data_IF_610563353061
#
_entry.id   IF_610563353061
#
_cell.length_a   1.000
_cell.length_b   1.000
_cell.length_c   1.000
_cell.angle_alpha   90.00
_cell.angle_beta   90.00
_cell.angle_gamma   90.00
#
_symmetry.space_group_name_H-M   'P 1'
#
loop_
_entity.id
_entity.type
_entity.pdbx_description
1 polymer ?
#
# COMPACT_ATOMS: atom_id res chain seq x y z
N UNK A 1 -11.24 -27.68 1.56
CA UNK A 1 -12.05 -28.37 0.25
C UNK A 1 -11.37 -26.73 -0.95
N UNK A 2 -10.31 -27.21 -1.46
CA UNK A 2 -9.66 -26.81 -2.38
C UNK A 2 -10.42 -26.30 -3.89
N UNK A 3 -10.59 -25.04 -4.30
CA UNK A 3 -10.76 -24.95 -5.78
C UNK A 3 -12.40 -25.31 -6.13
N UNK A 4 -13.48 -24.82 -5.11
CA UNK A 4 -14.78 -24.93 -5.73
C UNK A 4 -15.20 -23.95 -6.26
N UNK A 5 -16.25 -24.55 -7.14
CA UNK A 5 -17.00 -23.49 -8.31
C UNK A 5 -18.30 -23.05 -7.90
N UNK A 6 -18.70 -21.91 -7.71
CA UNK A 6 -19.79 -20.89 -7.46
C UNK A 6 -20.28 -20.34 -9.00
N UNK A 7 -21.17 -21.16 -9.34
CA UNK A 7 -22.10 -20.48 -10.55
C UNK A 7 -22.85 -19.06 -10.38
N UNK A 8 -22.71 -18.83 -8.89
CA UNK A 8 -23.86 -17.20 -8.82
C UNK A 8 -22.41 -16.48 -7.75
N UNK A 9 -22.89 -15.68 -7.16
CA UNK A 9 -22.28 -14.72 -5.68
C UNK A 9 -22.17 -15.52 -4.86
N UNK A 10 -21.12 -15.48 -3.72
CA UNK A 10 -21.47 -16.26 -2.24
C UNK A 10 -21.41 -15.19 -1.60
N UNK A 11 -22.48 -15.22 -0.52
CA UNK A 11 -23.24 -14.26 0.36
C UNK A 11 -22.71 -14.56 1.84
N UNK A 12 -21.72 -13.80 2.72
CA UNK A 12 -21.51 -14.45 4.21
C UNK A 12 -21.49 -13.11 4.99
N UNK A 13 -22.88 -12.53 5.02
CA UNK A 13 -23.22 -10.97 4.98
C UNK A 13 -24.30 -11.22 6.38
N UNK A 14 -24.11 -9.70 7.04
CA UNK A 14 -24.87 -9.13 8.22
C UNK A 14 -24.11 -10.19 9.19
N UNK A 15 -25.25 -10.86 10.21
CA UNK A 15 -24.78 -11.66 11.20
C UNK A 15 -24.06 -12.73 11.35
N UNK A 16 -23.53 -12.92 9.84
CA UNK A 16 -22.64 -14.03 9.62
C UNK A 16 -21.52 -14.46 10.64
N UNK A 17 -21.28 -15.35 10.92
CA UNK A 17 -19.80 -15.66 12.01
C UNK A 17 -19.24 -16.87 11.57
N UNK A 18 -17.73 -16.71 11.50
CA UNK A 18 -17.00 -17.72 11.24
C UNK A 18 -16.26 -17.64 12.44
N UNK A 19 -15.78 -18.68 13.03
CA UNK A 19 -15.02 -19.40 14.24
C UNK A 19 -13.78 -20.54 13.28
N UNK A 20 -12.90 -20.27 13.45
CA UNK A 20 -11.62 -21.14 12.46
C UNK A 20 -11.69 -20.52 11.18
N UNK A 21 -10.53 -21.24 10.34
CA UNK A 21 -10.47 -20.69 8.87
C UNK A 21 -11.78 -20.87 8.07
N UNK A 22 -11.96 -19.98 7.56
CA UNK A 22 -12.59 -20.07 6.10
C UNK A 22 -11.85 -19.97 5.18
N UNK A 23 -11.72 -21.21 4.46
CA UNK A 23 -10.65 -21.27 3.10
C UNK A 23 -11.58 -21.61 1.73
N UNK A 24 -11.34 -20.77 1.10
CA UNK A 24 -11.63 -20.16 -0.40
C UNK A 24 -10.42 -20.47 -1.55
N UNK A 25 -9.47 -20.77 -0.83
CA UNK A 25 -8.03 -20.92 -2.01
C UNK A 25 -8.41 -21.64 -3.24
N UNK A 26 -8.30 -20.99 -4.33
CA UNK A 26 -8.13 -21.15 -5.66
C UNK A 26 -9.82 -21.57 -5.47
N UNK A 27 -10.90 -20.91 -5.56
CA UNK A 27 -12.30 -20.86 -5.59
C UNK A 27 -12.38 -20.42 -6.87
N UNK A 28 -13.29 -20.36 -7.63
CA UNK A 28 -13.78 -19.75 -8.52
C UNK A 28 -15.16 -18.98 -8.91
N UNK A 29 -15.55 -18.18 -8.74
CA UNK A 29 -17.06 -17.10 -8.07
C UNK A 29 -17.48 -16.60 -9.62
N UNK A 30 -18.67 -17.29 -10.34
CA UNK A 30 -18.24 -16.28 -11.50
C UNK A 30 -19.48 -14.93 -10.78
N UNK A 31 -19.80 -14.55 -9.74
CA UNK A 31 -20.72 -13.43 -9.48
C UNK A 31 -19.64 -13.19 -8.11
N UNK A 32 -20.06 -12.00 -7.38
CA UNK A 32 -19.83 -11.82 -6.20
C UNK A 32 -19.19 -12.10 -5.37
N UNK A 33 -18.19 -11.96 -4.40
CA UNK A 33 -18.18 -12.18 -3.15
C UNK A 33 -18.49 -11.56 -2.04
N UNK A 34 -19.12 -11.52 -1.24
CA UNK A 34 -19.50 -10.17 -0.29
C UNK A 34 -19.85 -10.65 1.10
N UNK A 35 -18.97 -9.99 2.04
CA UNK A 35 -18.71 -10.48 3.52
C UNK A 35 -19.18 -9.32 4.13
N UNK A 36 -20.20 -8.51 4.15
CA UNK A 36 -20.49 -7.15 4.39
C UNK A 36 -21.08 -7.30 5.93
N UNK A 37 -20.53 -7.11 6.78
CA UNK A 37 -20.90 -7.23 8.07
C UNK A 37 -20.80 -8.31 8.81
N UNK A 38 -19.85 -9.09 7.84
CA UNK A 38 -19.38 -10.63 8.64
C UNK A 38 -17.93 -10.48 9.81
N UNK A 39 -18.14 -11.75 10.59
CA UNK A 39 -17.17 -11.55 11.18
C UNK A 39 -16.33 -12.84 11.41
N UNK A 40 -15.26 -12.97 11.13
CA UNK A 40 -13.89 -13.81 10.79
C UNK A 40 -12.99 -14.03 12.03
N UNK A 41 -13.14 -14.86 12.51
CA UNK A 41 -12.30 -14.97 13.63
C UNK A 41 -11.42 -16.69 13.83
N UNK A 42 -10.01 -16.25 13.04
CA UNK A 42 -8.97 -17.53 12.31
C UNK A 42 -8.51 -18.13 14.07
N UNK A 43 -8.84 -18.06 15.16
CA UNK A 43 -8.41 -18.52 16.55
C UNK A 43 -7.47 -18.83 16.41
N UNK A 44 -6.04 -17.95 16.19
CA UNK A 44 -4.77 -17.93 15.83
C UNK A 44 -4.60 -18.54 14.54
N UNK A 45 -4.62 -18.66 13.81
CA UNK A 45 -4.62 -19.13 11.98
C UNK A 45 -5.65 -17.81 11.20
N UNK A 46 -4.99 -18.03 10.08
CA UNK A 46 -5.95 -17.07 9.30
C UNK A 46 -7.51 -17.54 9.16
N UNK A 47 -7.73 -15.91 9.07
CA UNK A 47 -9.29 -15.86 9.08
C UNK A 47 -10.04 -16.21 8.00
N UNK A 48 -9.70 -15.99 6.91
CA UNK A 48 -10.15 -16.22 5.28
C UNK A 48 -9.00 -16.19 4.74
N UNK A 49 -9.13 -17.27 3.80
CA UNK A 49 -8.13 -17.36 3.32
C UNK A 49 -8.52 -17.47 1.34
N UNK A 50 -8.10 -16.36 0.59
CA UNK A 50 -8.37 -16.57 -1.08
C UNK A 50 -7.65 -16.62 -1.72
N UNK A 51 -6.42 -17.53 -1.88
CA UNK A 51 -5.56 -17.36 -2.03
C UNK A 51 -5.66 -18.01 -3.33
N UNK A 52 -5.31 -17.30 -4.55
CA UNK A 52 -5.39 -17.28 -5.96
C UNK A 52 -7.24 -17.71 -6.52
N UNK A 53 -8.08 -16.81 -5.75
CA UNK A 53 -9.43 -16.88 -5.88
C UNK A 53 -9.52 -16.10 -7.08
N UNK A 54 -10.93 -16.46 -8.36
CA UNK A 54 -10.83 -15.85 -9.40
C UNK A 54 -12.98 -15.34 -8.47
N UNK A 55 -12.91 -14.16 -9.19
CA UNK A 55 -13.77 -13.38 -8.46
C UNK A 55 -14.39 -12.66 -9.67
N UNK A 56 -15.60 -13.13 -10.64
CA UNK A 56 -16.11 -12.65 -11.95
C UNK A 56 -17.49 -11.56 -11.63
N UNK A 57 -17.09 -10.64 -10.43
CA UNK A 57 -17.95 -9.68 -10.12
C UNK A 57 -17.04 -8.65 -8.77
N UNK A 58 -17.49 -8.31 -8.16
CA UNK A 58 -16.83 -7.70 -7.07
C UNK A 58 -16.26 -8.09 -5.73
N UNK A 59 -15.68 -8.01 -4.83
CA UNK A 59 -15.20 -8.07 -3.43
C UNK A 59 -15.73 -7.29 -2.44
N UNK A 60 -16.48 -7.63 -1.40
CA UNK A 60 -16.69 -6.42 -0.53
C UNK A 60 -16.57 -7.00 1.10
N UNK A 61 -15.96 -6.57 1.55
CA UNK A 61 -15.73 -6.60 2.71
C UNK A 61 -15.60 -5.45 3.96
N UNK A 62 -16.95 -4.98 3.73
CA UNK A 62 -17.46 -3.62 4.37
C UNK A 62 -18.19 -3.53 5.20
N UNK A 63 -18.83 -2.64 5.69
CA UNK A 63 -19.73 -2.44 6.63
C UNK A 63 -19.34 -2.92 8.09
N UNK A 64 -18.72 -3.07 8.78
CA UNK A 64 -18.75 -3.67 10.48
C UNK A 64 -17.86 -4.93 10.32
N UNK A 65 -17.58 -5.28 8.87
CA UNK A 65 -16.62 -6.35 8.37
C UNK A 65 -15.69 -6.37 9.66
N UNK A 66 -15.29 -7.44 10.32
CA UNK A 66 -14.08 -8.05 11.52
C UNK A 66 -13.70 -9.22 10.89
N UNK A 67 -12.28 -9.10 10.73
CA UNK A 67 -11.61 -10.38 10.65
C UNK A 67 -10.01 -10.42 11.99
N UNK A 68 -10.51 -11.61 12.53
CA UNK A 68 -9.28 -11.59 13.96
C UNK A 68 -8.32 -12.84 13.05
N UNK A 69 -7.14 -12.50 12.58
CA UNK A 69 -6.26 -13.54 12.00
C UNK A 69 -6.07 -12.83 10.30
N UNK A 70 -4.63 -13.14 9.52
CA UNK A 70 -4.69 -12.64 8.82
C UNK A 70 -6.16 -12.99 7.56
N UNK A 71 -6.43 -11.99 6.81
CA UNK A 71 -7.21 -12.15 5.35
C UNK A 71 -5.90 -11.92 4.20
N UNK A 72 -6.14 -13.64 3.54
CA UNK A 72 -5.31 -13.76 2.25
C UNK A 72 -5.90 -14.01 1.22
N UNK A 73 -5.48 -12.62 0.34
CA UNK A 73 -5.53 -12.43 -1.02
C UNK A 73 -4.79 -12.85 -2.49
N UNK A 74 -3.44 -13.32 -1.84
CA UNK A 74 -2.35 -13.24 -2.51
C UNK A 74 -2.75 -13.96 -4.13
N UNK A 75 -2.20 -13.15 -5.14
CA UNK A 75 -2.22 -14.02 -6.15
C UNK A 75 -4.22 -14.16 -7.16
N UNK A 76 -4.94 -13.23 -5.94
CA UNK A 76 -6.25 -13.06 -6.63
C UNK A 76 -6.68 -12.59 -8.12
N UNK A 77 -7.39 -12.75 -8.49
CA UNK A 77 -8.58 -12.16 -9.42
C UNK A 77 -10.27 -11.92 -9.48
N UNK A 78 -9.53 -10.48 -9.68
CA UNK A 78 -11.02 -9.76 -8.88
C UNK A 78 -11.59 -8.93 -10.66
N UNK A 79 -12.54 -8.95 -10.96
CA UNK A 79 -12.96 -8.54 -12.35
C UNK A 79 -13.53 -7.29 -11.96
N UNK A 80 -14.40 -7.36 -10.83
CA UNK A 80 -14.99 -6.07 -10.18
C UNK A 80 -14.04 -4.72 -9.52
N UNK A 81 -14.43 -4.37 -8.64
CA UNK A 81 -14.06 -3.56 -7.52
C UNK A 81 -13.52 -4.28 -5.91
N UNK A 82 -12.93 -4.20 -5.32
CA UNK A 82 -12.39 -4.41 -3.94
C UNK A 82 -13.02 -3.49 -3.12
N UNK A 83 -13.35 -3.67 -2.24
CA UNK A 83 -13.85 -2.71 -0.83
C UNK A 83 -13.69 -3.23 0.46
N UNK A 84 -13.51 -2.74 1.03
CA UNK A 84 -12.85 -3.01 2.63
C UNK A 84 -13.27 -1.55 3.48
N UNK A 85 -14.19 -0.93 2.39
CA UNK A 85 -14.61 -0.12 3.59
C UNK A 85 -15.50 0.27 4.59
N UNK A 86 -14.32 0.49 5.93
CA UNK A 86 -15.23 0.70 7.28
C UNK A 86 -14.95 -1.12 7.89
N UNK A 87 -13.86 -1.93 6.85
CA UNK A 87 -13.44 -3.19 7.91
C UNK A 87 -12.32 -2.81 8.62
N UNK A 88 -12.87 -3.80 9.47
CA UNK A 88 -11.74 -3.89 10.40
C UNK A 88 -10.80 -5.14 10.18
N UNK A 89 -9.52 -5.15 10.21
CA UNK A 89 -8.49 -5.86 9.69
C UNK A 89 -7.11 -6.22 11.23
N UNK A 90 -7.92 -7.47 11.90
CA UNK A 90 -6.46 -7.38 12.82
C UNK A 90 -5.63 -8.77 12.44
N UNK A 91 -4.47 -8.67 12.49
CA UNK A 91 -3.70 -9.88 11.91
C UNK A 91 -2.81 -10.56 13.53
N UNK A 92 -3.07 -9.92 14.64
CA UNK A 92 -3.27 -10.66 15.79
C UNK A 92 -1.69 -11.01 16.25
N UNK A 93 -1.06 -9.91 15.79
CA UNK A 93 0.46 -9.44 16.01
C UNK A 93 1.22 -10.08 14.67
N UNK A 94 0.56 -10.59 13.66
CA UNK A 94 0.89 -11.00 12.14
C UNK A 94 0.22 -10.01 11.40
N UNK A 95 0.68 -10.34 10.22
CA UNK A 95 -0.35 -9.61 8.87
C UNK A 95 -1.42 -9.50 8.71
N UNK A 96 -2.26 -8.40 8.50
CA UNK A 96 -3.73 -8.39 8.29
C UNK A 96 -4.51 -8.53 7.41
N UNK A 97 -3.30 -8.05 6.45
CA UNK A 97 -4.19 -8.27 5.22
C UNK A 97 -3.32 -8.37 3.83
N UNK A 98 -3.30 -9.56 3.24
CA UNK A 98 -2.04 -10.20 2.18
C UNK A 98 -2.37 -9.85 0.59
N UNK A 99 -2.79 -8.83 0.18
CA UNK A 99 -3.03 -8.60 -1.63
C UNK A 99 -1.78 -8.66 -2.51
N UNK A 100 -0.70 -9.54 -2.18
CA UNK A 100 0.71 -9.44 -2.82
C UNK A 100 -0.12 -10.13 -4.21
N UNK A 101 0.63 -9.35 -5.44
CA UNK A 101 -0.06 -9.78 -6.66
C UNK A 101 -1.17 -10.11 -7.21
N UNK A 102 -2.10 -9.21 -6.38
CA UNK A 102 -3.31 -9.20 -6.76
C UNK A 102 -3.70 -8.70 -8.07
N UNK A 103 -5.09 -9.07 -8.81
CA UNK A 103 -5.19 -8.26 -10.13
C UNK A 103 -7.03 -7.68 -9.96
N UNK A 104 -7.11 -6.92 -9.65
CA UNK A 104 -8.22 -5.84 -9.89
C UNK A 104 -8.68 -5.29 -11.42
N UNK A 105 -9.75 -5.66 -11.19
CA UNK A 105 -10.04 -4.92 -12.75
C UNK A 105 -11.27 -3.81 -12.74
N UNK A 106 -11.42 -3.64 -11.50
CA UNK A 106 -11.86 -1.71 -11.10
C UNK A 106 -10.97 -0.99 -9.60
N UNK A 107 -11.68 -0.64 -9.31
CA UNK A 107 -11.06 0.05 -8.12
C UNK A 107 -10.80 -0.73 -6.52
N UNK A 108 -9.67 -0.42 -6.31
CA UNK A 108 -9.59 -0.36 -3.99
C UNK A 108 -10.36 0.40 -3.30
N UNK A 109 -10.59 -0.18 -2.64
CA UNK A 109 -11.05 1.14 -1.51
C UNK A 109 -10.79 0.21 -0.03
N UNK A 110 -9.71 1.07 0.50
CA UNK A 110 -9.41 0.58 2.01
C UNK A 110 -9.75 1.96 2.60
N UNK A 111 -10.87 2.44 2.46
CA UNK A 111 -11.21 4.06 3.05
C UNK A 111 -12.81 4.04 4.06
N UNK A 112 -12.77 5.22 4.40
CA UNK A 112 -13.93 5.91 5.49
C UNK A 112 -13.94 4.49 6.25
N UNK A 113 -12.74 4.53 7.48
CA UNK A 113 -13.15 3.89 8.54
C UNK A 113 -12.16 2.74 8.54
N UNK A 114 -12.12 2.45 7.18
CA UNK A 114 -11.04 1.22 7.30
C UNK A 114 -9.82 1.27 8.44
N UNK A 115 -9.78 -0.34 9.26
CA UNK A 115 -8.41 -0.03 10.24
C UNK A 115 -8.13 -1.56 9.91
N UNK A 116 -6.57 -1.55 10.00
CA UNK A 116 -5.69 -2.82 9.84
C UNK A 116 -4.83 -2.57 11.28
N UNK A 117 -4.87 -3.78 11.80
CA UNK A 117 -3.55 -3.73 12.49
C UNK A 117 -2.64 -4.82 12.46
N UNK A 118 -1.69 -4.94 11.94
CA UNK A 118 -0.54 -5.18 11.25
C UNK A 118 -0.47 -4.92 9.84
N UNK A 119 0.21 -5.82 9.34
CA UNK A 119 1.39 -5.20 8.03
C UNK A 119 -0.34 -5.58 6.53
N UNK A 120 -0.39 -4.24 5.76
CA UNK A 120 -1.32 -4.93 4.47
C UNK A 120 0.27 -4.55 3.68
N UNK A 121 -0.20 -5.95 2.52
CA UNK A 121 0.81 -6.11 1.44
C UNK A 121 0.32 -5.91 0.02
N UNK A 122 0.26 -5.09 -0.52
CA UNK A 122 -0.03 -4.49 -1.92
C UNK A 122 1.00 -4.92 -2.88
N UNK A 123 2.53 -5.48 -2.30
CA UNK A 123 3.56 -5.60 -3.45
C UNK A 123 3.03 -6.62 -4.76
N UNK A 124 3.43 -5.61 -5.56
CA UNK A 124 3.30 -6.30 -7.09
C UNK A 124 2.14 -6.33 -8.03
N UNK A 125 1.14 -5.67 -6.81
CA UNK A 125 -0.63 -5.88 -7.40
C UNK A 125 -0.52 -4.82 -8.62
N UNK A 126 -1.97 -5.09 -9.15
CA UNK A 126 -2.10 -4.47 -10.51
C UNK A 126 -3.64 -3.76 -10.12
N UNK A 127 -4.48 -2.77 -10.41
CA UNK A 127 -5.37 -1.88 -10.38
C UNK A 127 -5.32 -0.99 -11.27
N UNK A 128 -6.53 -1.85 -11.85
CA UNK A 128 -7.02 -0.60 -13.58
C UNK A 128 -7.44 0.06 -13.31
N UNK A 129 -8.39 0.44 -12.10
CA UNK A 129 -8.85 1.88 -11.74
C UNK A 129 -7.99 2.53 -10.47
N UNK A 130 -8.79 3.39 -9.32
CA UNK A 130 -8.35 4.07 -8.30
C UNK A 130 -7.67 2.89 -7.23
N UNK A 131 -6.47 3.19 -6.09
CA UNK A 131 -6.49 2.99 -4.90
C UNK A 131 -6.89 4.26 -4.06
N UNK A 132 -7.30 3.93 -3.05
CA UNK A 132 -8.18 5.18 -2.08
C UNK A 132 -7.87 4.62 -1.08
N UNK A 133 -7.17 5.26 -0.06
CA UNK A 133 -7.01 4.71 1.64
C UNK A 133 -7.69 6.04 1.96
N UNK A 134 -8.43 6.74 1.34
CA UNK A 134 -9.16 8.33 2.56
C UNK A 134 -9.13 7.57 3.59
N UNK A 135 -8.93 8.36 4.88
CA UNK A 135 -9.33 8.06 6.18
C UNK A 135 -9.18 6.89 6.63
N UNK A 136 -8.19 5.92 6.04
CA UNK A 136 -7.77 4.50 6.69
C UNK A 136 -6.79 4.72 7.44
N UNK A 137 -7.36 3.50 8.44
CA UNK A 137 -6.14 3.51 9.57
C UNK A 137 -4.66 2.25 9.38
N UNK A 138 -3.39 2.56 8.85
CA UNK A 138 -2.58 1.12 8.92
C UNK A 138 -1.50 1.31 9.98
N UNK A 139 -1.92 0.31 11.07
CA UNK A 139 -0.69 0.24 11.60
C UNK A 139 -0.30 -0.79 11.84
N UNK A 140 1.47 -0.82 11.47
CA UNK A 140 2.32 -1.93 10.93
C UNK A 140 2.71 -3.08 12.51
N UNK A 141 2.40 -2.13 13.52
CA UNK A 141 2.78 -2.70 14.47
C UNK A 141 3.77 -3.27 14.99
N UNK A 142 4.75 -2.37 14.61
CA UNK A 142 6.42 -2.44 14.73
C UNK A 142 6.90 -2.56 13.17
N UNK A 143 6.49 -3.29 12.23
CA UNK A 143 6.81 -3.42 10.78
C UNK A 143 5.52 -2.47 10.15
N UNK A 144 6.34 -2.62 8.70
CA UNK A 144 5.39 -1.71 7.37
C UNK A 144 4.17 -1.59 7.68
N UNK A 145 3.59 -0.63 7.30
CA UNK A 145 2.31 -0.15 7.80
C UNK A 145 1.15 -0.60 6.78
N UNK A 146 1.96 -0.24 5.34
CA UNK A 146 1.40 -0.75 3.81
C UNK A 146 2.52 -0.79 2.85
N UNK A 147 2.96 -2.03 2.40
CA UNK A 147 3.24 -2.12 1.19
C UNK A 147 2.87 -2.01 -0.10
N UNK A 148 3.47 -1.06 -1.21
CA UNK A 148 2.46 -1.27 -2.71
C UNK A 148 4.16 -1.48 -2.99
N UNK A 149 4.84 -1.83 -3.00
CA UNK A 149 6.19 -2.00 -3.88
C UNK A 149 6.08 -2.44 -5.32
N UNK A 150 6.15 -1.77 -6.37
CA UNK A 150 5.79 -2.42 -7.92
C UNK A 150 4.54 -2.89 -7.76
N UNK A 151 3.48 -1.93 -7.28
CA UNK A 151 2.67 -1.48 -7.53
C UNK A 151 2.24 -1.53 -9.01
N UNK A 152 1.33 -1.37 -10.07
CA UNK A 152 0.56 -0.96 -10.82
C UNK A 152 -0.73 -0.14 -10.67
N UNK A 153 -0.82 1.13 -10.56
CA UNK A 153 -2.65 1.38 -10.21
C UNK A 153 -2.57 2.78 -11.91
N UNK A 154 -4.24 2.13 -12.35
CA UNK A 154 -4.39 2.57 -14.01
C UNK A 154 -4.74 3.90 -13.92
N UNK A 155 -5.83 4.51 -12.31
CA UNK A 155 -5.76 5.87 -12.44
C UNK A 155 -5.37 6.50 -11.19
N UNK A 156 -5.84 7.05 -10.47
CA UNK A 156 -5.11 7.54 -9.12
C UNK A 156 -4.88 6.83 -7.77
N UNK A 157 -3.86 7.56 -7.10
CA UNK A 157 -3.71 6.81 -6.17
C UNK A 157 -4.36 7.81 -4.74
N UNK A 158 -4.72 7.53 -3.39
CA UNK A 158 -5.10 8.56 -2.52
C UNK A 158 -4.66 8.37 -0.86
N UNK A 159 -3.81 9.27 -0.71
CA UNK A 159 -3.65 9.06 0.75
C UNK A 159 -3.58 9.97 1.55
N UNK A 160 -4.89 10.42 1.86
CA UNK A 160 -5.49 11.86 2.26
C UNK A 160 -6.62 11.69 2.79
N UNK A 161 -6.79 13.09 3.86
CA UNK A 161 -8.06 13.11 4.55
C UNK A 161 -7.99 12.44 5.90
N UNK A 162 -7.15 12.43 6.75
CA UNK A 162 -6.98 11.46 8.09
C UNK A 162 -6.42 10.28 7.78
N UNK A 163 -5.84 10.03 6.44
CA UNK A 163 -5.04 8.66 6.32
C UNK A 163 -4.08 8.54 7.52
N UNK A 164 -3.79 7.61 8.46
CA UNK A 164 -2.91 7.63 9.33
C UNK A 164 -2.25 6.19 9.16
N UNK A 165 -0.96 6.35 8.59
CA UNK A 165 0.38 5.01 8.76
C UNK A 165 1.15 4.96 9.72
N UNK A 166 1.21 3.96 10.44
CA UNK A 166 2.18 4.14 11.72
C UNK A 166 3.26 2.74 10.90
N UNK A 167 4.20 3.00 10.90
CA UNK A 167 4.75 2.00 10.36
C UNK A 167 5.45 2.41 8.83
N UNK A 168 6.37 2.36 7.74
CA UNK A 168 6.36 2.55 6.57
C UNK A 168 5.12 2.50 5.76
N UNK A 169 5.59 3.25 4.33
CA UNK A 169 4.57 3.04 3.24
C UNK A 169 5.50 3.29 2.23
N UNK A 170 5.77 1.98 1.62
CA UNK A 170 6.33 1.46 0.36
C UNK A 170 5.79 1.58 -0.80
N UNK A 171 6.00 2.43 -1.71
CA UNK A 171 5.68 2.83 -3.29
C UNK A 171 6.82 2.69 -4.00
N UNK A 172 8.03 1.77 -3.48
CA UNK A 172 9.22 1.62 -4.41
C UNK A 172 8.83 1.23 -5.45
N UNK A 173 9.33 1.35 -6.96
CA UNK A 173 9.10 0.90 -7.95
C UNK A 173 8.14 0.92 -8.80
N UNK A 174 6.79 1.26 -7.53
CA UNK A 174 5.15 1.88 -8.28
C UNK A 174 5.20 2.53 -9.19
N UNK A 175 3.75 2.22 -10.03
CA UNK A 175 3.50 3.08 -11.14
C UNK A 175 1.73 3.09 -11.00
N UNK A 176 2.02 4.73 -11.01
CA UNK A 176 0.41 5.65 -10.85
C UNK A 176 0.30 6.46 -12.21
N UNK A 177 -0.96 6.26 -13.39
CA UNK A 177 -0.92 6.45 -14.42
C UNK A 177 -1.78 8.15 -14.33
N UNK A 178 -2.45 8.57 -13.14
CA UNK A 178 -3.44 8.98 -12.76
C UNK A 178 -2.28 9.86 -11.75
N UNK A 179 -3.18 10.65 -10.85
CA UNK A 179 -1.92 11.49 -9.48
C UNK A 179 -1.83 10.50 -8.14
N UNK A 180 -0.79 10.87 -7.87
CA UNK A 180 -0.77 10.45 -5.73
C UNK A 180 -1.26 11.93 -5.31
N UNK A 181 -2.09 11.41 -4.45
CA UNK A 181 -2.48 12.67 -3.64
C UNK A 181 -1.91 12.42 -2.31
N UNK A 182 -1.63 13.23 -1.63
CA UNK A 182 -0.84 12.97 -0.11
C UNK A 182 -1.41 14.22 0.68
N UNK A 183 -2.46 14.35 1.03
CA UNK A 183 -2.70 15.53 2.19
C UNK A 183 -3.56 15.27 3.18
N UNK A 184 -3.48 16.37 4.19
CA UNK A 184 -3.77 15.99 5.48
C UNK A 184 -3.96 14.68 6.47
N UNK A 185 -2.83 13.76 5.59
CA UNK A 185 -2.52 12.33 6.56
C UNK A 185 -1.26 12.30 7.35
N UNK A 186 -0.88 11.57 8.16
CA UNK A 186 -0.14 11.30 9.03
C UNK A 186 0.68 10.14 8.65
N UNK A 187 1.80 10.13 8.65
CA UNK A 187 2.81 9.41 8.12
C UNK A 187 4.13 8.75 9.59
N UNK A 188 3.74 7.72 9.76
CA UNK A 188 4.63 8.12 11.09
C UNK A 188 5.55 6.86 10.74
N UNK A 189 6.78 6.53 10.22
CA UNK A 189 8.08 5.34 9.98
C UNK A 189 8.04 5.67 8.17
N UNK A 190 7.90 6.83 8.19
CA UNK A 190 8.54 7.47 6.38
C UNK A 190 7.81 7.04 5.38
N UNK A 191 7.74 6.96 4.28
CA UNK A 191 7.66 6.62 2.82
C UNK A 191 8.67 6.38 2.00
N UNK A 192 8.89 5.40 1.44
CA UNK A 192 9.76 5.00 0.17
C UNK A 192 9.42 4.69 -0.93
N UNK A 193 9.58 5.68 -1.96
CA UNK A 193 8.77 5.93 -3.17
C UNK A 193 10.31 5.89 -4.37
N UNK A 194 11.50 4.89 -3.99
CA UNK A 194 12.23 4.69 -4.74
C UNK A 194 12.13 4.57 -6.07
N UNK A 195 12.71 4.91 -7.54
CA UNK A 195 12.16 4.66 -8.58
C UNK A 195 10.48 4.75 -8.91
N UNK A 196 9.57 5.44 -8.13
CA UNK A 196 8.23 5.74 -7.80
C UNK A 196 7.87 6.60 -9.95
N UNK A 197 7.26 6.05 -10.16
CA UNK A 197 6.76 7.11 -11.33
C UNK A 197 5.19 7.60 -11.20
N UNK A 198 5.01 8.20 -11.20
CA UNK A 198 3.50 9.23 -11.14
C UNK A 198 3.45 9.78 -12.43
N UNK A 199 2.31 9.61 -13.43
CA UNK A 199 2.35 10.11 -14.72
C UNK A 199 1.36 11.85 -14.46
N UNK A 200 0.89 11.64 -13.74
CA UNK A 200 -0.14 12.99 -13.32
C UNK A 200 0.30 14.07 -12.23
N UNK A 201 -0.33 14.43 -11.42
CA UNK A 201 -0.04 15.00 -10.30
C UNK A 201 0.71 14.78 -9.17
N UNK A 202 1.83 14.47 -8.59
CA UNK A 202 2.04 14.35 -6.92
C UNK A 202 1.58 15.76 -6.16
N UNK A 203 0.39 15.52 -5.66
CA UNK A 203 -0.17 16.50 -4.16
C UNK A 203 0.83 16.02 -3.27
N UNK A 204 1.56 16.85 -2.33
CA UNK A 204 2.31 16.71 -1.31
C UNK A 204 2.27 17.68 -0.62
N UNK A 205 1.01 17.83 0.07
CA UNK A 205 0.91 19.39 0.96
C UNK A 205 -0.05 18.68 2.04
N UNK A 206 0.03 19.90 3.23
CA UNK A 206 -0.83 19.66 3.86
C UNK A 206 -0.91 18.52 4.86
N UNK A 207 0.19 18.27 5.35
CA UNK A 207 0.95 16.68 5.66
C UNK A 207 -0.01 17.79 7.37
N UNK A 208 -0.67 16.17 7.98
CA UNK A 208 -0.61 16.56 9.76
C UNK A 208 1.09 16.20 10.76
N UNK A 209 1.14 15.13 9.73
CA UNK A 209 2.76 14.93 10.61
C UNK A 209 3.33 13.94 9.07
N UNK A 210 4.57 13.99 9.10
CA UNK A 210 6.00 13.40 8.87
C UNK A 210 6.81 12.69 9.48
N UNK A 211 7.24 11.84 9.81
CA UNK A 211 8.45 11.31 10.15
C UNK A 211 9.40 10.05 9.51
N UNK A 212 10.12 10.46 10.05
CA UNK A 212 11.25 9.35 9.37
C UNK A 212 11.60 9.42 8.10
N UNK A 213 12.38 8.19 7.36
CA UNK A 213 12.66 8.53 6.33
C UNK A 213 11.72 9.33 4.67
N UNK A 214 11.95 10.26 3.99
CA UNK A 214 11.60 10.38 2.78
C UNK A 214 12.51 10.29 1.71
N UNK A 215 12.02 8.85 0.96
CA UNK A 215 12.92 8.30 0.32
C UNK A 215 12.32 8.94 -1.12
N UNK A 216 12.96 9.65 -2.23
CA UNK A 216 12.28 9.76 -3.28
C UNK A 216 13.37 9.93 -4.80
N UNK A 217 14.36 8.94 -4.11
CA UNK A 217 15.98 8.18 -5.22
C UNK A 217 15.43 7.53 -6.33
N UNK A 218 15.71 7.95 -7.57
CA UNK A 218 14.84 7.42 -9.16
C UNK A 218 13.64 7.97 -9.33
N UNK A 219 12.55 8.87 -8.51
CA UNK A 219 11.10 9.05 -8.22
C UNK A 219 10.91 9.96 -10.12
N UNK A 220 10.11 9.95 -10.66
CA UNK A 220 9.33 10.82 -11.31
C UNK A 220 8.40 10.88 -11.65
N UNK A 221 7.68 12.41 -11.43
CA UNK A 221 6.58 12.95 -11.22
C UNK A 221 6.01 13.80 -12.24
N UNK A 222 4.87 13.76 -13.03
CA UNK A 222 4.40 14.28 -13.78
C UNK A 222 3.90 16.14 -13.27
N UNK A 223 3.76 16.69 -12.38
CA UNK A 223 3.45 17.58 -11.32
C UNK A 223 3.74 17.42 -9.93
N UNK A 224 4.86 18.31 -9.48
CA UNK A 224 5.10 18.05 -8.24
C UNK A 224 4.02 19.57 -7.65
N UNK A 225 3.33 19.34 -6.69
CA UNK A 225 2.98 20.50 -5.94
C UNK A 225 3.15 20.39 -4.63
N UNK A 226 3.78 21.15 -3.69
CA UNK A 226 4.03 21.10 -2.33
C UNK A 226 4.22 22.39 -1.18
N UNK A 227 4.45 22.10 -0.23
CA UNK A 227 4.64 23.02 0.65
C UNK A 227 5.76 22.82 1.81
N UNK A 228 6.35 23.82 2.81
CA UNK A 228 7.69 23.62 3.00
C UNK A 228 7.60 22.45 4.38
N UNK A 229 6.49 22.48 5.18
CA UNK A 229 6.15 21.67 6.34
C UNK A 229 6.59 20.40 5.91
N UNK A 230 5.90 19.53 4.72
CA UNK A 230 6.25 18.64 4.45
C UNK A 230 7.66 18.31 3.79
N UNK A 231 8.75 18.70 3.96
CA UNK A 231 10.39 18.93 3.77
C UNK A 231 10.71 18.61 5.05
N UNK A 232 10.23 19.45 6.10
CA UNK A 232 11.07 19.30 7.24
C UNK A 232 10.98 18.12 7.85
N UNK A 233 9.59 17.39 8.08
CA UNK A 233 9.77 16.51 8.89
C UNK A 233 10.30 15.17 8.09
N UNK A 234 10.68 15.06 7.13
CA UNK A 234 11.17 14.01 6.51
C UNK A 234 12.84 13.82 7.17
N UNK A 235 13.22 12.88 8.16
CA UNK A 235 14.57 12.36 8.28
C UNK A 235 14.99 10.99 7.94
N UNK A 236 15.81 10.57 6.97
CA UNK A 236 16.61 11.00 6.47
C UNK A 236 15.78 11.97 5.10
N UNK A 237 15.92 13.68 4.15
CA UNK A 237 15.46 13.58 3.30
C UNK A 237 16.36 12.66 2.04
N UNK A 238 15.94 12.17 0.79
CA UNK A 238 16.58 11.72 -0.26
C UNK A 238 15.97 11.39 -1.31
N UNK A 239 16.30 12.43 -2.10
CA UNK A 239 16.46 13.27 -3.29
C UNK A 239 17.09 12.90 -4.96
N UNK A 240 18.26 11.62 -4.75
CA UNK A 240 19.07 11.55 -5.54
C UNK A 240 18.16 10.87 -7.46
N UNK A 241 18.35 11.81 -8.10
CA UNK A 241 17.74 11.47 -9.01
C UNK A 241 16.78 12.07 -9.55
N UNK A 242 15.84 12.37 -8.00
CA UNK A 242 14.17 12.66 -8.06
C UNK A 242 14.08 13.86 -9.32
N UNK A 243 12.98 13.70 -10.28
CA UNK A 243 12.18 14.27 -11.57
C UNK A 243 11.09 14.73 -11.55
N UNK A 244 10.79 16.16 -12.02
CA UNK A 244 9.13 16.38 -11.85
C UNK A 244 9.01 17.14 -13.27
N UNK A 245 7.81 16.98 -14.36
CA UNK A 245 7.97 17.82 -15.50
C UNK A 245 7.47 18.95 -14.65
N UNK A 246 6.99 19.17 -13.99
CA UNK A 246 6.20 20.83 -13.58
C UNK A 246 6.66 21.25 -12.02
N UNK A 247 6.74 22.27 -11.48
CA UNK A 247 6.53 22.72 -9.97
C UNK A 247 5.42 23.58 -10.30
N UNK A 248 4.84 23.42 -9.46
CA UNK A 248 3.40 24.56 -8.85
C UNK A 248 3.13 24.46 -7.10
N UNK A 249 2.57 25.38 -6.65
CA UNK A 249 2.71 25.51 -5.42
C UNK A 249 2.71 27.27 -4.76
N UNK A 250 2.64 27.57 -3.60
CA UNK A 250 3.03 29.05 -3.25
C UNK A 250 4.39 29.05 -2.52
N UNK A 251 5.25 28.23 -2.46
CA UNK A 251 6.90 28.47 -2.34
C UNK A 251 7.19 29.59 -2.74
N UNK A 252 8.06 29.89 -2.18
CA UNK A 252 8.99 31.23 -2.63
C UNK A 252 10.14 30.31 -2.90
N UNK A 253 11.43 30.77 -3.79
CA UNK A 253 12.25 29.96 -4.25
C UNK A 253 13.28 30.01 -2.79
N UNK A 254 13.17 30.97 -1.69
CA UNK A 254 13.86 31.05 -0.98
C UNK A 254 13.83 29.69 0.04
N UNK A 255 12.05 29.52 0.15
CA UNK A 255 11.68 28.38 1.18
C UNK A 255 12.30 26.93 0.27
N UNK A 256 12.21 27.13 -0.83
CA UNK A 256 12.58 25.80 -1.50
C UNK A 256 14.45 25.38 -1.03
N UNK A 257 15.10 26.56 -1.49
CA UNK A 257 16.69 26.26 -1.14
C UNK A 257 16.51 25.77 0.29
N UNK A 258 16.24 26.76 1.34
CA UNK A 258 15.98 26.09 2.74
C UNK A 258 16.13 24.66 3.04
N UNK A 259 14.55 23.69 2.75
CA UNK A 259 14.36 22.74 2.43
C UNK A 259 15.57 22.07 1.80
N UNK A 260 15.52 22.36 0.91
CA UNK A 260 16.54 21.59 -0.33
C UNK A 260 17.77 21.38 0.11
N UNK A 261 18.84 22.34 1.25
CA UNK A 261 19.76 22.32 2.27
C UNK A 261 20.31 20.96 3.22
N UNK A 262 18.94 20.33 3.51
CA UNK A 262 18.60 19.43 4.25
C UNK A 262 18.89 18.21 3.48
N UNK A 263 18.42 17.59 2.49
CA UNK A 263 19.19 16.93 2.10
C UNK A 263 20.16 16.12 2.17
N UNK A 264 19.54 14.91 2.15
CA UNK A 264 21.13 13.84 1.71
C UNK A 264 21.48 13.08 0.71
N UNK A 265 22.36 12.94 0.18
CA UNK A 265 23.09 12.34 -0.62
C UNK A 265 23.33 10.57 -0.34
N UNK A 266 22.61 9.68 -0.97
CA UNK A 266 23.14 8.64 -1.31
C UNK A 266 24.41 8.05 -1.00
N UNK A 267 25.26 7.94 -0.45
CA UNK A 267 26.79 7.50 -0.91
C UNK A 267 26.67 6.61 -2.26
N UNK A 268 27.57 6.93 -3.56
CA UNK A 268 27.90 6.39 -3.93
C UNK A 268 28.87 5.75 -3.87
N UNK A 269 28.67 4.51 -2.62
CA UNK A 269 29.75 3.92 -2.47
C UNK A 269 30.50 2.93 -3.56
N UNK A 270 31.88 3.39 -3.75
CA UNK A 270 32.55 2.48 -4.92
C UNK A 270 32.28 0.98 -4.30
N UNK A 271 32.30 0.47 -5.83
CA UNK A 271 31.87 -1.26 -5.17
C UNK A 271 33.76 -1.55 -5.20
N UNK A 272 34.28 -1.43 -4.23
CA UNK A 272 35.58 -2.06 -4.03
C UNK A 272 35.08 -3.42 -3.83
N UNK A 273 35.29 -4.41 -5.08
CA UNK A 273 36.16 -6.11 -5.07
C UNK A 273 37.29 -5.68 -4.50
N UNK A 274 37.76 -5.40 -3.16
CA UNK A 274 39.53 -6.04 -3.25
C UNK A 274 39.14 -7.29 -2.37
N UNK A 275 38.94 -7.78 -2.91
CA UNK A 275 39.18 -9.40 -2.90
C UNK A 275 40.73 -9.70 -3.42
N UNK A 276 41.74 -8.97 -2.65
CA UNK A 276 42.93 -9.17 -2.93
C UNK A 276 43.01 -11.38 -2.96
N UNK A 277 43.31 -11.62 -4.31
CA UNK A 277 43.77 -13.31 -3.91
C UNK A 277 45.18 -13.25 -3.84
N UNK A 278 45.30 -13.55 -2.59
CA UNK A 278 46.85 -14.36 -2.12
C UNK A 278 46.56 -15.93 -3.40
N UNK A 279 47.61 -15.47 -4.29
CA UNK A 279 48.29 -16.44 -4.74
C UNK A 279 49.13 -17.09 -4.07
N UNK A 280 48.61 -18.63 -3.24
CA UNK A 280 49.53 -19.07 -2.50
C UNK A 280 50.20 -19.54 -3.53
N UNK A 281 51.80 -19.58 -3.21
CA UNK A 281 52.85 -20.94 -4.22
C UNK A 281 53.00 -21.75 -3.46
N UNK A 282 52.12 -23.28 -4.09
CA UNK A 282 52.87 -23.87 -3.87
C UNK A 282 53.67 -24.52 -4.88
N UNK A 283 55.24 -24.81 -4.69
CA UNK A 283 56.27 -25.25 -5.01
C UNK A 283 56.54 -26.88 -4.36
#
# INVERSE_FOLDING_TARGET
MNGITIGAGLFLRGDFEAKGLVDLRGARISGQVACDGGKFNGQGDPALDMDAITIGAGLFLRGDFEAKGLVNLTGARITGQVSCRGGKFDGQGGPALNMNGITIGADLFLRDDFEAKGPVDLTRARITGQVACTKGKFDGQGGPALDMNAITIGADLYLRDDFEAKGSVDLARGTVQGGLRMNGGRFEGGIVAEALTVRGPFLMHDLKSLTGPLNLTDAHVGRLHDDAEVWKGADPLILNGFRYDRLTGTLSIGARLGWLATKRENPILPALRDEAVTIDGQR
#
